data_IF_897685672771
#
_entry.id   IF_897685672771
#
_cell.length_a   1.000
_cell.length_b   1.000
_cell.length_c   1.000
_cell.angle_alpha   90.00
_cell.angle_beta   90.00
_cell.angle_gamma   90.00
#
_symmetry.space_group_name_H-M   'P 1'
#
loop_
_entity.id
_entity.type
_entity.pdbx_description
1 polymer ?
#
# COMPACT_ATOMS: atom_id res chain seq x y z
N UNK A 1 -22.07 -1.32 10.08
CA UNK A 1 -20.67 -0.89 9.90
C UNK A 1 -20.41 0.56 10.25
N UNK A 2 -19.97 1.19 11.41
CA UNK A 2 -20.06 2.45 11.55
C UNK A 2 -18.35 2.93 11.22
N UNK A 3 -17.91 4.31 11.02
CA UNK A 3 -16.81 4.29 10.29
C UNK A 3 -15.77 4.22 11.32
N UNK A 4 -15.85 3.90 12.53
CA UNK A 4 -14.93 3.74 13.87
C UNK A 4 -15.00 2.38 14.03
N UNK A 5 -15.52 1.40 13.10
CA UNK A 5 -15.10 -0.12 13.56
C UNK A 5 -14.79 -0.75 12.24
N UNK A 6 -14.76 -0.04 11.14
CA UNK A 6 -14.11 -0.51 9.97
C UNK A 6 -12.96 -0.99 10.06
N UNK A 7 -11.98 -0.08 9.98
CA UNK A 7 -10.42 -0.70 10.38
C UNK A 7 -10.14 -1.93 11.32
N UNK A 8 -10.85 -1.93 12.51
CA UNK A 8 -10.86 -2.49 13.42
C UNK A 8 -10.99 -4.12 13.04
N UNK A 9 -12.35 -3.92 12.07
CA UNK A 9 -13.15 -4.91 11.33
C UNK A 9 -12.09 -5.78 10.48
N UNK A 10 -11.54 -4.79 9.28
CA UNK A 10 -11.46 -5.25 8.07
C UNK A 10 -9.75 -5.96 8.26
N UNK A 11 -9.22 -4.56 9.11
CA UNK A 11 -7.83 -5.28 8.72
C UNK A 11 -7.30 -6.53 9.60
N UNK A 12 -7.85 -7.45 10.80
CA UNK A 12 -7.40 -8.38 10.74
C UNK A 12 -7.33 -9.32 10.05
N UNK A 13 -8.82 -9.79 8.82
CA UNK A 13 -9.18 -10.47 7.89
C UNK A 13 -8.05 -9.89 6.72
N UNK A 14 -7.79 -9.03 6.63
CA UNK A 14 -6.94 -8.61 5.79
C UNK A 14 -5.22 -9.19 5.88
N UNK A 15 -4.97 -8.82 7.34
CA UNK A 15 -3.61 -9.47 7.56
C UNK A 15 -3.72 -10.92 7.70
N UNK A 16 -5.07 -11.64 7.98
CA UNK A 16 -4.87 -13.34 7.97
C UNK A 16 -4.85 -13.54 6.75
N UNK A 17 -5.83 -13.03 5.51
CA UNK A 17 -5.69 -13.57 4.11
C UNK A 17 -4.30 -13.22 3.87
N UNK A 18 -3.61 -12.04 3.97
CA UNK A 18 -2.05 -11.93 3.56
C UNK A 18 -1.52 -13.22 3.90
N UNK A 19 -1.37 -13.45 5.37
CA UNK A 19 -0.45 -14.07 6.13
C UNK A 19 -0.34 -15.62 5.25
N UNK A 20 -1.79 -16.18 5.27
CA UNK A 20 -1.89 -17.74 4.64
C UNK A 20 -1.93 -18.01 3.16
N UNK A 21 -1.57 -16.38 2.82
CA UNK A 21 -0.76 -16.33 1.17
C UNK A 21 0.55 -16.29 0.66
N UNK A 22 1.50 -15.89 2.54
CA UNK A 22 2.56 -15.28 2.41
C UNK A 22 3.21 -14.12 1.94
N UNK A 23 1.98 -13.58 2.52
CA UNK A 23 2.41 -11.77 2.39
C UNK A 23 2.21 -11.11 0.79
N UNK A 24 1.42 -11.94 0.12
CA UNK A 24 1.61 -11.51 -1.39
C UNK A 24 1.46 -9.47 -1.86
N UNK A 25 0.39 -9.38 -1.04
CA UNK A 25 0.26 -7.92 -0.33
C UNK A 25 0.74 -6.73 0.07
N UNK A 26 0.56 -5.43 0.34
CA UNK A 26 0.50 -4.85 1.46
C UNK A 26 -0.48 -4.63 2.03
N UNK A 27 -1.15 -4.90 3.58
CA UNK A 27 -2.31 -5.03 3.97
C UNK A 27 -2.32 -3.60 3.89
N UNK A 28 -1.96 -2.52 4.38
CA UNK A 28 -2.07 -1.28 4.01
C UNK A 28 -2.72 -0.76 3.02
N UNK A 29 -2.41 -1.04 1.22
CA UNK A 29 -3.37 -0.99 0.27
C UNK A 29 -4.25 -1.73 0.20
N UNK A 30 -4.84 -2.80 0.39
CA UNK A 30 -5.95 -3.59 0.58
C UNK A 30 -6.67 -3.06 1.57
N UNK A 31 -6.64 -2.43 3.02
CA UNK A 31 -7.19 -2.30 3.73
C UNK A 31 -7.99 -0.31 3.11
N UNK A 32 -6.79 0.02 2.53
CA UNK A 32 -7.36 1.69 2.06
C UNK A 32 -7.90 1.12 0.89
N UNK A 33 -8.10 0.65 -0.16
CA UNK A 33 -9.28 0.24 -1.35
C UNK A 33 -10.50 -0.14 -0.53
N UNK A 34 -10.14 -1.30 0.27
CA UNK A 34 -11.69 -1.29 1.15
C UNK A 34 -12.78 -0.21 1.09
N UNK A 35 -11.77 0.36 2.04
CA UNK A 35 -12.51 2.01 2.68
C UNK A 35 -12.82 2.57 1.42
N UNK A 36 -12.19 2.57 0.26
CA UNK A 36 -12.24 3.67 -0.63
C UNK A 36 -13.69 3.08 -1.78
N UNK A 37 -13.51 1.48 -1.96
CA UNK A 37 -14.61 1.31 -2.74
C UNK A 37 -15.98 1.11 -1.63
N UNK A 38 -15.75 0.69 -0.70
CA UNK A 38 -17.05 0.48 0.25
C UNK A 38 -17.39 1.80 0.91
N UNK A 39 -16.67 2.99 0.91
CA UNK A 39 -17.08 4.36 1.12
C UNK A 39 -16.98 3.83 3.05
N UNK A 40 -16.07 2.75 3.69
CA UNK A 40 -16.23 3.10 5.25
C UNK A 40 -17.12 1.80 5.04
N UNK A 41 -17.92 1.31 4.49
CA UNK A 41 -18.67 -0.11 4.56
C UNK A 41 -20.32 0.56 4.92
N UNK A 42 -20.00 1.46 4.11
CA UNK A 42 -21.61 2.16 3.73
C UNK A 42 -22.11 1.80 2.40
N UNK A 43 -21.19 1.48 1.82
CA UNK A 43 -21.94 1.36 0.03
C UNK A 43 -23.50 0.02 0.31
N UNK A 44 -24.15 0.50 -0.29
CA UNK A 44 -25.57 -0.46 -0.27
C UNK A 44 -24.94 -2.28 -0.71
N UNK A 45 -23.61 -2.22 -1.74
CA UNK A 45 -23.61 -3.30 -2.30
C UNK A 45 -22.89 -3.86 -1.04
N UNK A 46 -21.71 -3.69 -0.11
CA UNK A 46 -21.04 -3.78 1.03
C UNK A 46 -22.14 -4.65 1.63
N UNK A 47 -23.32 -4.15 2.24
CA UNK A 47 -24.18 -3.88 3.35
C UNK A 47 -24.95 -5.44 3.21
N UNK A 48 -25.71 -5.20 1.68
CA UNK A 48 -26.40 -6.11 1.46
C UNK A 48 -25.99 -7.87 0.71
N UNK A 49 -24.20 -7.32 0.14
CA UNK A 49 -23.75 -8.92 -0.13
C UNK A 49 -22.49 -9.23 0.07
N UNK A 50 -21.58 -8.35 0.86
CA UNK A 50 -20.55 -8.40 1.67
C UNK A 50 -19.55 -8.31 0.91
N UNK A 51 -19.96 -7.06 -0.40
CA UNK A 51 -18.91 -7.07 -1.13
C UNK A 51 -18.06 -6.02 -1.05
N UNK A 52 -17.41 -5.92 -0.81
CA UNK A 52 -16.27 -4.61 -0.33
C UNK A 52 -15.66 -3.79 -1.36
N UNK A 53 -15.18 -4.62 -2.50
CA UNK A 53 -14.45 -3.75 -3.32
C UNK A 53 -15.56 -3.73 -4.92
N UNK A 54 -16.60 -4.16 -4.74
CA UNK A 54 -17.85 -3.65 -5.57
C UNK A 54 -16.74 -4.67 -7.22
N UNK A 55 -16.46 -5.95 -7.13
CA UNK A 55 -15.80 -6.59 -7.94
C UNK A 55 -17.32 -6.83 -8.76
N UNK A 56 -17.73 -6.68 -10.06
CA UNK A 56 -18.72 -7.16 -10.88
C UNK A 56 -18.46 -8.66 -11.02
N UNK A 57 -19.47 -9.38 -11.03
CA UNK A 57 -19.67 -10.85 -11.63
C UNK A 57 -19.98 -10.75 -13.04
N UNK A 58 -18.84 -11.44 -14.09
CA UNK A 58 -18.37 -11.87 -14.86
C UNK A 58 -19.29 -13.55 -15.56
N UNK A 59 -19.39 -13.88 -16.73
CA UNK A 59 -20.24 -15.33 -17.47
C UNK A 59 -19.44 -16.22 -16.88
N UNK A 60 -17.60 -15.94 -15.81
CA UNK A 60 -17.26 -16.92 -14.90
C UNK A 60 -17.57 -17.01 -14.00
N UNK A 61 -18.14 -16.32 -12.93
CA UNK A 61 -18.82 -16.19 -12.33
C UNK A 61 -19.24 -17.34 -11.63
N UNK A 62 -19.29 -18.00 -10.77
CA UNK A 62 -20.55 -19.09 -10.58
C UNK A 62 -20.84 -18.94 -8.70
N UNK A 63 -20.54 -17.89 -8.31
CA UNK A 63 -21.08 -17.60 -6.88
C UNK A 63 -22.16 -16.76 -6.83
N UNK A 64 -22.46 -16.70 -5.68
CA UNK A 64 -23.64 -15.61 -5.47
C UNK A 64 -23.43 -14.14 -6.11
N UNK A 65 -24.44 -13.42 -6.28
CA UNK A 65 -24.68 -12.26 -7.23
C UNK A 65 -25.77 -11.07 -6.26
N UNK A 66 -25.48 -10.30 -6.52
CA UNK A 66 -25.96 -8.81 -6.40
C UNK A 66 -26.06 -7.84 -7.50
N UNK A 67 -27.28 -7.80 -7.92
CA UNK A 67 -27.83 -6.71 -8.72
C UNK A 67 -28.28 -5.51 -8.22
N UNK A 68 -27.28 -4.10 -8.51
CA UNK A 68 -27.38 -3.05 -8.17
C UNK A 68 -27.40 -1.85 -9.32
N UNK A 69 -28.40 -0.90 -8.94
CA UNK A 69 -28.49 0.35 -9.84
C UNK A 69 -26.90 0.99 -10.04
N UNK A 70 -26.45 1.21 -11.00
CA UNK A 70 -25.13 2.02 -10.65
C UNK A 70 -25.00 2.94 -11.48
N UNK A 71 -24.41 4.31 -11.45
CA UNK A 71 -23.98 5.13 -12.95
C UNK A 71 -22.81 4.71 -13.53
N UNK A 72 -22.47 4.39 -14.52
CA UNK A 72 -21.25 4.15 -15.26
C UNK A 72 -21.24 5.53 -16.68
N UNK A 73 -20.02 5.97 -16.21
CA UNK A 73 -19.45 6.64 -17.37
C UNK A 73 -18.40 6.29 -18.49
N UNK A 74 -18.83 5.93 -19.46
CA UNK A 74 -17.94 5.82 -20.64
C UNK A 74 -17.26 6.10 -21.45
N UNK A 75 -17.80 7.58 -21.87
CA UNK A 75 -17.12 8.78 -22.06
C UNK A 75 -16.64 10.17 -21.81
N UNK A 76 -16.53 9.90 -20.23
CA UNK A 76 -15.93 10.57 -19.14
C UNK A 76 -16.74 12.03 -19.05
N UNK A 77 -17.70 11.75 -19.37
CA UNK A 77 -18.80 12.95 -19.15
C UNK A 77 -20.60 12.93 -18.93
N UNK A 78 -20.87 11.88 -19.56
CA UNK A 78 -22.17 11.58 -19.35
C UNK A 78 -22.67 9.86 -18.27
N UNK A 79 -23.08 10.58 -17.57
CA UNK A 79 -23.62 8.97 -16.49
C UNK A 79 -24.97 8.34 -16.73
N UNK A 80 -24.99 6.86 -16.69
CA UNK A 80 -25.97 6.09 -17.55
C UNK A 80 -26.35 5.48 -16.51
N UNK A 81 -27.44 5.07 -16.09
CA UNK A 81 -28.17 4.66 -15.17
C UNK A 81 -28.05 2.93 -15.21
N UNK A 82 -27.38 1.74 -14.82
CA UNK A 82 -27.51 0.84 -15.75
C UNK A 82 -27.71 -0.03 -14.14
N UNK A 83 -28.39 -1.43 -14.42
CA UNK A 83 -27.91 -2.72 -13.75
C UNK A 83 -27.22 -3.24 -13.66
N UNK A 84 -25.82 -3.37 -12.26
CA UNK A 84 -24.60 -4.14 -12.64
C UNK A 84 -24.83 -5.15 -11.65
N UNK A 85 -24.25 -6.42 -12.09
CA UNK A 85 -24.28 -7.51 -11.44
C UNK A 85 -23.01 -7.87 -10.66
N UNK A 86 -22.57 -7.74 -9.38
CA UNK A 86 -21.87 -7.74 -8.45
C UNK A 86 -21.91 -9.23 -7.83
N UNK A 87 -20.33 -9.80 -7.24
CA UNK A 87 -20.31 -10.79 -6.76
C UNK A 87 -20.80 -10.54 -5.67
N UNK A 88 -21.49 -11.75 -4.73
CA UNK A 88 -21.85 -11.59 -3.61
C UNK A 88 -21.44 -12.29 -2.71
N UNK A 89 -21.11 -12.46 -1.19
CA UNK A 89 -20.44 -13.11 -0.31
C UNK A 89 -21.27 -13.71 0.81
N UNK A 90 -21.01 -14.54 1.45
CA UNK A 90 -21.32 -14.86 2.91
C UNK A 90 -20.63 -14.56 3.84
N UNK A 91 -19.40 -13.67 3.34
CA UNK A 91 -18.93 -12.90 4.90
C UNK A 91 -18.06 -12.23 3.59
N UNK A 92 -17.51 -11.06 4.96
CA UNK A 92 -16.15 -10.05 4.79
C UNK A 92 -15.21 -10.54 4.17
N UNK A 93 -14.74 -11.70 4.91
CA UNK A 93 -13.62 -12.85 4.54
C UNK A 93 -13.65 -13.32 3.10
N UNK A 94 -14.62 -14.09 2.78
CA UNK A 94 -14.75 -14.35 0.99
C UNK A 94 -14.52 -13.04 0.07
N UNK A 95 -15.53 -12.24 0.08
CA UNK A 95 -14.53 -11.00 -0.26
C UNK A 95 -13.17 -10.22 -0.26
N UNK A 96 -12.83 -10.49 0.75
CA UNK A 96 -11.32 -10.39 0.93
C UNK A 96 -10.86 -11.25 0.22
N UNK A 97 -10.67 -12.81 0.48
CA UNK A 97 -10.11 -13.55 -0.42
C UNK A 97 -10.49 -13.88 -1.92
N UNK A 98 -11.33 -13.65 -1.98
CA UNK A 98 -11.95 -12.91 -3.97
C UNK A 98 -10.74 -12.13 -4.15
N UNK A 99 -10.76 -11.16 -3.65
CA UNK A 99 -10.33 -9.98 -3.67
C UNK A 99 -8.38 -10.16 -4.58
N UNK A 100 -7.94 -10.72 -2.82
CA UNK A 100 -6.91 -11.79 -3.05
C UNK A 100 -6.00 -12.62 -4.41
N UNK A 101 -7.63 -13.40 -4.88
CA UNK A 101 -7.37 -13.74 -5.89
C UNK A 101 -7.58 -13.41 -7.17
N UNK A 102 -8.10 -12.26 -7.41
CA UNK A 102 -8.31 -11.18 -8.32
C UNK A 102 -6.88 -10.76 -8.83
N UNK A 103 -5.64 -10.09 -7.64
CA UNK A 103 -5.03 -9.06 -7.77
C UNK A 103 -3.94 -10.44 -7.93
N UNK A 104 -4.07 -11.19 -7.00
CA UNK A 104 -2.49 -12.47 -7.36
C UNK A 104 -2.59 -13.52 -8.55
N UNK A 105 -3.65 -13.61 -9.26
CA UNK A 105 -4.12 -15.08 -10.21
C UNK A 105 -3.66 -13.98 -11.38
N UNK A 106 -4.00 -12.81 -11.58
CA UNK A 106 -4.30 -11.92 -13.04
C UNK A 106 -3.17 -11.52 -13.29
N UNK A 107 -2.38 -12.22 -14.49
CA UNK A 107 -1.07 -11.29 -14.86
C UNK A 107 -0.73 -10.04 -14.99
N UNK A 108 -2.08 -9.70 -15.16
CA UNK A 108 -1.81 -7.85 -15.28
C UNK A 108 -2.03 -7.05 -14.34
N UNK A 109 -1.76 -7.99 -12.77
CA UNK A 109 -1.40 -7.25 -11.45
C UNK A 109 -0.52 -7.82 -11.23
N UNK A 110 0.35 -8.99 -11.50
CA UNK A 110 1.52 -9.36 -11.32
C UNK A 110 2.80 -8.24 -10.35
N UNK A 111 2.46 -7.30 -11.12
CA UNK A 111 3.50 -6.43 -10.69
C UNK A 111 3.36 -5.71 -9.26
N UNK A 112 1.97 -6.01 -8.82
CA UNK A 112 1.91 -5.80 -7.48
C UNK A 112 2.40 -6.51 -6.64
N UNK A 113 2.37 -8.03 -6.60
CA UNK A 113 2.85 -8.98 -5.74
C UNK A 113 4.65 -8.88 -5.50
N UNK A 114 5.03 -8.81 -6.29
CA UNK A 114 6.51 -7.90 -6.27
C UNK A 114 7.27 -6.73 -5.64
N UNK A 115 5.77 -5.98 -5.55
CA UNK A 115 6.57 -4.13 -5.42
C UNK A 115 7.05 -4.42 -4.07
N UNK A 116 7.78 -3.50 -3.32
CA UNK A 116 8.48 -3.11 -2.35
C UNK A 116 8.20 -2.26 -1.45
N UNK A 117 7.10 -0.83 -2.22
CA UNK A 117 6.43 -0.28 -1.36
C UNK A 117 4.65 -0.19 -1.48
N UNK A 118 3.98 -0.22 -0.83
CA UNK A 118 2.83 0.65 -0.79
C UNK A 118 2.23 1.41 -2.12
N UNK A 119 2.92 2.57 -2.59
CA UNK A 119 2.76 2.93 -3.74
C UNK A 119 3.52 2.67 -5.12
N UNK A 120 4.21 1.85 -4.66
CA UNK A 120 4.14 0.55 -6.26
C UNK A 120 3.15 -0.26 -6.20
N UNK A 121 2.96 -1.04 -5.05
CA UNK A 121 1.54 -1.75 -5.13
C UNK A 121 0.60 -1.26 -6.13
N UNK A 122 0.17 -0.41 -5.29
CA UNK A 122 -1.61 0.51 -5.85
C UNK A 122 -1.29 1.03 -6.81
N UNK A 123 -0.01 1.59 -7.53
CA UNK A 123 0.29 1.60 -9.00
C UNK A 123 0.21 0.89 -9.84
N UNK A 124 0.57 -0.49 -9.51
CA UNK A 124 0.78 -1.75 -10.30
C UNK A 124 -0.67 -2.19 -10.62
N UNK A 125 -1.53 -2.10 -9.03
CA UNK A 125 -2.78 -2.45 -9.35
C UNK A 125 -3.33 -1.66 -10.13
N UNK A 126 -3.49 -0.05 -10.01
CA UNK A 126 -4.20 1.10 -11.19
C UNK A 126 -4.03 0.38 -12.56
N UNK A 127 -2.02 0.41 -13.06
CA UNK A 127 -1.59 0.13 -14.10
C UNK A 127 -2.48 -1.55 -14.63
N UNK A 128 -2.65 -2.35 -13.84
CA UNK A 128 -3.25 -3.34 -14.30
C UNK A 128 -5.11 -3.31 -14.65
N UNK A 129 -5.55 -1.49 -14.64
CA UNK A 129 -7.07 -1.77 -15.25
C UNK A 129 -8.06 -1.73 -13.88
N UNK A 130 -7.31 -1.94 -12.55
CA UNK A 130 -8.31 -1.66 -11.29
C UNK A 130 -9.27 -0.55 -11.38
N UNK A 131 -8.68 0.78 -11.62
CA UNK A 131 -9.44 2.03 -11.39
C UNK A 131 -8.88 2.66 -12.81
N UNK A 132 -9.89 3.62 -13.33
CA UNK A 132 -9.64 4.55 -14.53
C UNK A 132 -9.34 5.53 -14.00
N UNK A 133 -9.46 5.84 -12.65
CA UNK A 133 -9.65 7.72 -12.47
C UNK A 133 -7.98 8.15 -11.74
N UNK A 134 -7.92 9.27 -12.65
CA UNK A 134 -6.66 9.54 -12.68
C UNK A 134 -6.00 9.90 -11.27
N UNK A 135 -6.82 10.47 -10.74
CA UNK A 135 -6.67 10.59 -8.82
C UNK A 135 -6.49 9.28 -7.73
N UNK A 136 -6.59 8.09 -8.48
CA UNK A 136 -6.86 6.54 -8.04
C UNK A 136 -5.91 6.42 -6.92
N UNK A 137 -4.53 6.52 -7.01
CA UNK A 137 -3.43 6.69 -6.57
C UNK A 137 -3.04 7.32 -5.00
N UNK A 138 -3.20 8.68 -5.60
CA UNK A 138 -3.52 9.79 -4.52
C UNK A 138 -4.44 9.67 -3.83
N UNK A 139 -5.46 8.91 -3.85
CA UNK A 139 -6.60 9.20 -3.09
C UNK A 139 -6.54 7.60 -2.06
N UNK A 140 -5.95 6.49 -2.53
CA UNK A 140 -5.51 5.46 -1.47
C UNK A 140 -4.35 5.70 -0.61
N UNK A 141 -3.23 6.42 -1.44
CA UNK A 141 -2.25 6.68 -0.44
C UNK A 141 -2.47 7.96 0.46
N UNK A 142 -3.66 8.67 0.13
CA UNK A 142 -4.03 9.40 1.36
C UNK A 142 -4.97 8.96 2.36
N UNK A 143 -5.70 8.04 2.05
CA UNK A 143 -6.05 6.77 3.12
C UNK A 143 -5.26 6.29 3.79
N UNK A 144 -4.10 5.89 3.39
CA UNK A 144 -3.16 4.96 4.28
C UNK A 144 -2.47 5.90 4.74
N UNK A 145 -1.53 7.32 4.59
CA UNK A 145 -1.30 8.04 5.19
C UNK A 145 -2.12 8.56 6.62
N UNK A 146 -3.32 8.87 6.57
CA UNK A 146 -4.19 9.92 7.44
C UNK A 146 -5.01 8.70 8.11
N UNK A 147 -4.46 7.45 8.04
CA UNK A 147 -5.14 6.08 8.99
C UNK A 147 -3.81 5.83 9.85
N UNK A 148 -2.36 6.02 9.23
CA UNK A 148 -1.35 4.91 9.67
C UNK A 148 -1.72 3.66 9.46
N UNK A 149 -2.25 3.34 8.12
CA UNK A 149 -2.59 1.97 7.83
C UNK A 149 -1.06 0.98 7.39
N UNK A 150 0.25 1.58 7.21
CA UNK A 150 1.34 0.71 7.47
C UNK A 150 1.48 0.14 8.77
N UNK A 151 1.36 0.22 9.75
CA UNK A 151 0.81 -0.17 10.87
C UNK A 151 0.76 -2.22 10.88
N UNK A 152 0.25 -2.00 9.79
CA UNK A 152 -0.63 -3.45 9.24
C UNK A 152 0.58 -4.01 8.00
N UNK A 153 0.95 -3.55 7.97
CA UNK A 153 2.03 -4.30 6.67
C UNK A 153 3.15 -5.20 7.23
N UNK A 154 2.98 -5.34 8.78
CA UNK A 154 3.76 -5.99 9.58
C UNK A 154 3.71 -7.28 9.34
N UNK A 155 4.57 -8.44 8.75
CA UNK A 155 4.22 -9.43 8.44
C UNK A 155 4.62 -10.24 10.43
N UNK A 156 3.48 -10.49 11.18
CA UNK A 156 3.82 -11.30 12.41
C UNK A 156 4.76 -11.99 12.18
N UNK A 157 5.81 -12.30 12.60
CA UNK A 157 6.56 -13.38 12.93
C UNK A 157 6.05 -14.24 13.93
N UNK A 158 5.54 -15.33 13.83
CA UNK A 158 5.17 -16.91 14.24
C UNK A 158 5.50 -16.49 15.50
N UNK A 159 4.62 -16.33 16.82
CA UNK A 159 5.47 -16.27 18.41
C UNK A 159 6.34 -17.55 18.42
N UNK A 160 7.47 -17.74 18.68
CA UNK A 160 8.37 -18.53 19.57
C UNK A 160 8.30 -18.29 20.44
N UNK A 161 7.57 -17.80 21.63
CA UNK A 161 7.31 -17.25 22.74
C UNK A 161 8.96 -17.72 23.51
N UNK A 162 9.70 -16.41 23.04
CA UNK A 162 10.92 -16.00 23.75
C UNK A 162 10.86 -15.33 24.51
N UNK A 163 11.13 -15.32 25.91
CA UNK A 163 11.33 -14.48 26.67
C UNK A 163 12.28 -13.13 26.28
N UNK A 164 12.16 -11.76 27.07
CA UNK A 164 12.54 -10.61 26.86
C UNK A 164 13.85 -10.92 26.77
N UNK A 165 15.05 -11.57 27.04
CA UNK A 165 16.42 -11.39 26.60
C UNK A 165 16.60 -12.32 25.70
N UNK A 166 16.66 -11.72 24.22
CA UNK A 166 17.74 -12.35 23.18
C UNK A 166 17.96 -11.00 22.56
N UNK A 167 19.42 -10.51 22.98
CA UNK A 167 19.88 -9.99 22.31
C UNK A 167 20.16 -10.17 20.86
N UNK A 168 18.86 -9.54 19.68
CA UNK A 168 19.50 -9.67 18.35
C UNK A 168 20.22 -9.30 17.53
N UNK A 169 21.45 -10.27 16.96
CA UNK A 169 22.63 -9.72 16.42
C UNK A 169 22.25 -9.05 15.28
N UNK A 170 21.90 -7.98 14.76
CA UNK A 170 21.90 -7.08 13.37
C UNK A 170 22.83 -7.54 12.95
N UNK A 171 24.29 -7.07 13.61
CA UNK A 171 25.30 -7.25 12.96
C UNK A 171 25.39 -8.96 12.04
N UNK A 172 25.36 -9.68 12.66
CA UNK A 172 25.27 -11.29 12.06
C UNK A 172 24.31 -11.39 11.16
N UNK A 173 23.07 -11.16 11.14
CA UNK A 173 21.84 -11.16 10.64
C UNK A 173 22.15 -10.53 9.04
N UNK A 174 22.97 -9.33 8.83
CA UNK A 174 23.24 -8.35 8.18
C UNK A 174 24.21 -9.19 7.37
N UNK A 175 25.73 -9.92 7.66
CA UNK A 175 26.21 -10.87 7.11
C UNK A 175 25.79 -11.77 6.04
N UNK A 176 24.65 -12.56 6.94
CA UNK A 176 23.79 -13.70 6.69
C UNK A 176 22.94 -13.49 5.27
N UNK A 177 22.58 -11.92 5.50
CA UNK A 177 21.90 -11.63 4.20
C UNK A 177 22.66 -11.06 3.45
N UNK A 178 24.28 -10.49 3.61
CA UNK A 178 24.66 -10.25 2.21
C UNK A 178 25.50 -11.88 1.82
N UNK A 179 25.54 -12.70 2.52
CA UNK A 179 25.74 -14.12 2.13
C UNK A 179 25.00 -14.61 1.43
N UNK A 180 23.59 -14.46 1.23
CA UNK A 180 22.71 -14.82 0.24
C UNK A 180 21.17 -16.02 1.30
N UNK A 181 21.56 -16.05 2.39
CA UNK A 181 20.98 -17.18 3.48
C UNK A 181 19.22 -16.46 3.73
N UNK A 182 19.19 -14.89 3.24
CA UNK A 182 17.79 -14.72 3.48
C UNK A 182 17.39 -14.13 2.32
N UNK A 183 17.42 -15.08 0.86
CA UNK A 183 16.83 -14.21 -0.33
C UNK A 183 17.15 -13.10 -1.10
N UNK A 184 16.45 -12.80 -1.38
CA UNK A 184 16.17 -11.77 -2.03
C UNK A 184 14.80 -10.75 -2.20
N UNK A 185 14.65 -9.18 -2.07
CA UNK A 185 12.94 -8.51 -1.95
C UNK A 185 12.10 -9.15 -1.11
N UNK A 186 11.28 -9.62 -1.30
CA UNK A 186 9.88 -10.13 -0.96
C UNK A 186 10.40 -11.10 -0.13
N UNK A 187 11.20 -12.25 -0.20
CA UNK A 187 11.85 -13.16 0.30
C UNK A 187 12.46 -12.78 2.12
N UNK A 188 13.72 -12.48 1.98
CA UNK A 188 14.10 -11.65 2.54
C UNK A 188 12.91 -10.48 3.85
N UNK A 189 12.45 -10.01 2.99
CA UNK A 189 11.48 -8.72 3.76
C UNK A 189 10.78 -9.93 4.83
N UNK A 190 9.96 -11.30 4.10
CA UNK A 190 9.31 -11.97 5.30
C UNK A 190 10.09 -12.68 6.36
N UNK A 191 11.56 -13.42 6.02
CA UNK A 191 11.76 -13.96 6.72
C UNK A 191 12.68 -12.94 7.56
N UNK A 192 12.87 -12.06 7.70
CA UNK A 192 13.29 -10.53 8.36
C UNK A 192 11.95 -9.85 9.03
N UNK A 193 11.11 -9.96 8.67
CA UNK A 193 9.82 -9.29 9.72
C UNK A 193 10.41 -7.68 9.84
N UNK A 194 10.28 -7.37 10.99
CA UNK A 194 10.13 -5.85 11.75
C UNK A 194 11.66 -5.75 11.83
N UNK A 195 12.37 -6.33 11.88
CA UNK A 195 14.34 -6.10 11.97
C UNK A 195 14.27 -5.81 10.59
N UNK A 196 13.95 -6.26 9.32
CA UNK A 196 14.30 -5.87 8.20
C UNK A 196 14.90 -4.66 8.20
N UNK A 197 14.22 -3.85 8.46
CA UNK A 197 14.75 -1.99 8.00
C UNK A 197 16.36 -1.91 8.79
N UNK A 198 16.19 -2.62 10.04
CA UNK A 198 17.60 -1.74 11.27
C UNK A 198 18.78 -3.26 10.32
N UNK A 199 18.56 -4.29 9.65
CA UNK A 199 19.07 -5.32 8.75
C UNK A 199 19.58 -4.53 8.03
N UNK A 200 18.44 -4.77 7.11
CA UNK A 200 18.90 -3.75 5.59
C UNK A 200 19.85 -2.31 5.37
N UNK A 201 19.43 -1.35 6.79
CA UNK A 201 20.14 -0.60 6.59
C UNK A 201 22.23 -1.06 7.01
N UNK A 202 21.95 -1.97 8.26
CA UNK A 202 23.32 -2.46 8.66
C UNK A 202 23.96 -2.93 7.17
N UNK A 203 23.25 -3.98 6.66
CA UNK A 203 24.26 -4.40 4.65
C UNK A 203 24.14 -3.39 4.21
N UNK A 204 23.24 -2.27 4.48
CA UNK A 204 23.95 -0.89 3.09
C UNK A 204 25.45 -0.47 3.63
N UNK A 205 25.08 0.12 4.87
CA UNK A 205 26.92 0.06 5.67
C UNK A 205 28.15 -0.75 5.49
N UNK A 206 27.89 -1.72 5.58
CA UNK A 206 29.18 -2.97 5.41
C UNK A 206 29.75 -3.19 4.08
N UNK A 207 28.20 -2.89 3.26
CA UNK A 207 28.24 -3.05 1.83
C UNK A 207 29.14 -1.30 1.11
N UNK A 208 29.42 -0.33 2.28
CA UNK A 208 29.90 0.94 1.66
C UNK A 208 28.71 1.87 1.25
N UNK A 209 27.62 0.99 1.01
CA UNK A 209 26.61 2.36 0.40
C UNK A 209 26.22 3.17 1.37
N UNK A 210 26.63 4.28 1.42
CA UNK A 210 25.81 5.72 2.29
C UNK A 210 24.41 5.44 2.16
N UNK A 211 23.88 4.93 3.27
CA UNK A 211 22.02 5.29 3.25
C UNK A 211 21.77 6.80 3.26
N UNK A 212 21.62 7.37 1.88
CA UNK A 212 21.20 8.93 1.70
C UNK A 212 19.76 8.73 2.69
N UNK A 213 19.71 9.11 4.08
CA UNK A 213 18.35 8.89 4.90
C UNK A 213 17.31 10.05 3.94
N UNK A 214 16.79 9.43 3.68
CA UNK A 214 15.36 10.39 2.37
C UNK A 214 14.76 11.23 4.00
N UNK A 215 15.05 12.54 4.22
CA UNK A 215 14.35 12.84 4.69
C UNK A 215 12.92 13.77 4.44
N UNK A 216 11.56 13.71 4.53
CA UNK A 216 10.58 14.63 3.59
C UNK A 216 10.54 15.91 4.60
N UNK A 217 10.74 16.97 3.68
CA UNK A 217 9.90 18.15 4.11
C UNK A 217 8.87 18.48 3.65
N UNK A 218 7.66 18.84 4.37
CA UNK A 218 7.07 19.42 3.77
C UNK A 218 6.92 21.19 3.80
N UNK A 219 6.92 21.81 3.42
CA UNK A 219 6.75 23.35 2.68
C UNK A 219 5.71 23.86 3.46
N UNK A 220 6.40 25.22 4.01
CA UNK A 220 5.42 25.71 4.87
C UNK A 220 5.32 27.08 3.88
N UNK A 221 4.24 28.05 4.33
CA UNK A 221 4.05 29.17 3.50
C UNK A 221 5.19 29.79 4.10
N UNK A 222 5.85 30.66 2.75
CA UNK A 222 6.84 32.00 2.80
C UNK A 222 8.38 31.05 2.43
N UNK A 223 8.36 29.62 2.75
CA UNK A 223 9.23 28.71 2.79
C UNK A 223 10.19 29.15 1.32
N UNK A 224 11.46 28.96 1.45
CA UNK A 224 11.97 28.98 -0.20
C UNK A 224 13.24 27.75 -0.10
N UNK A 225 13.58 27.12 -1.31
CA UNK A 225 14.13 26.18 -1.71
C UNK A 225 15.88 26.33 -1.05
N UNK A 226 16.30 27.59 -1.09
CA UNK A 226 17.54 28.04 -0.44
C UNK A 226 17.81 27.93 1.16
N UNK A 227 16.45 28.47 1.79
CA UNK A 227 16.36 28.36 3.35
C UNK A 227 16.08 26.78 3.76
N UNK A 228 15.69 26.15 2.83
CA UNK A 228 15.22 24.49 3.08
C UNK A 228 16.56 23.67 2.77
N UNK A 229 17.18 24.39 2.00
CA UNK A 229 18.60 23.93 1.81
C UNK A 229 20.16 23.68 2.78
N UNK A 230 19.81 25.33 3.41
CA UNK A 230 20.69 25.49 4.15
C UNK A 230 20.06 24.81 5.57
N UNK A 231 19.01 24.67 5.72
CA UNK A 231 18.22 23.86 7.30
C UNK A 231 18.90 22.38 7.14
N UNK A 232 18.89 21.63 6.18
CA UNK A 232 19.26 20.22 5.40
C UNK A 232 20.54 20.43 4.84
N UNK A 233 21.74 21.44 5.45
CA UNK A 233 23.05 21.43 4.85
C UNK A 233 23.10 20.53 3.50
N UNK A 234 22.14 21.03 2.60
CA UNK A 234 22.48 20.64 0.56
C UNK A 234 22.34 21.85 0.00
N UNK A 235 22.20 21.55 -0.90
CA UNK A 235 21.99 23.06 -1.78
C UNK A 235 20.55 22.66 -2.35
N UNK A 236 20.15 23.93 -2.92
CA UNK A 236 18.89 24.36 -3.66
C UNK A 236 19.04 23.38 -4.94
N UNK A 237 20.01 23.33 -5.72
CA UNK A 237 19.97 22.40 -6.91
C UNK A 237 19.60 21.26 -6.54
N UNK A 238 20.37 20.50 -5.65
CA UNK A 238 20.18 19.35 -5.25
C UNK A 238 18.88 18.93 -5.22
N UNK A 239 18.34 19.50 -4.15
CA UNK A 239 16.49 19.73 -3.79
C UNK A 239 16.17 19.63 -4.92
N UNK A 240 16.29 20.64 -5.83
CA UNK A 240 15.15 20.61 -6.99
C UNK A 240 15.62 19.65 -7.69
N UNK A 241 16.74 19.19 -7.95
CA UNK A 241 16.74 18.23 -8.96
C UNK A 241 16.42 16.51 -8.70
N UNK A 242 16.36 16.46 -7.41
CA UNK A 242 16.07 15.01 -6.66
C UNK A 242 14.18 14.91 -6.61
N UNK A 243 13.93 16.69 -6.96
CA UNK A 243 12.34 16.36 -6.61
C UNK A 243 11.55 16.73 -7.67
N UNK A 244 12.22 16.80 -8.84
CA UNK A 244 12.34 17.08 -10.17
C UNK A 244 11.94 18.41 -10.74
N UNK A 245 11.65 19.22 -9.69
CA UNK A 245 11.70 20.78 -9.62
C UNK A 245 12.48 21.83 -10.88
N UNK A 246 11.49 21.85 -11.59
CA UNK A 246 11.91 22.82 -13.09
C UNK A 246 12.18 24.28 -13.38
N UNK A 247 11.61 24.63 -11.68
CA UNK A 247 11.97 25.95 -11.67
C UNK A 247 12.21 26.14 -10.35
N UNK A 248 13.47 26.64 -9.59
CA UNK A 248 13.94 26.09 -8.15
C UNK A 248 13.18 27.53 -7.43
N UNK A 249 12.29 28.79 -8.34
CA UNK A 249 11.76 29.77 -7.19
C UNK A 249 10.20 29.46 -7.28
N UNK A 250 9.84 28.02 -7.71
CA UNK A 250 8.73 27.94 -7.67
C UNK A 250 8.20 26.79 -7.24
N UNK A 251 7.97 26.73 -5.53
CA UNK A 251 7.73 26.00 -4.65
C UNK A 251 6.41 26.34 -3.85
N UNK A 252 5.24 25.39 -3.44
CA UNK A 252 4.02 25.65 -3.03
C UNK A 252 3.84 25.45 -1.72
N UNK A 253 3.33 25.59 -0.53
CA UNK A 253 2.92 25.17 0.82
C UNK A 253 2.31 24.13 0.80
N UNK A 254 2.49 23.05 1.30
CA UNK A 254 2.33 21.51 1.40
C UNK A 254 2.73 20.52 0.96
N UNK A 255 3.74 21.02 -0.44
CA UNK A 255 4.57 20.63 -1.22
C UNK A 255 5.37 19.71 -0.39
N UNK A 256 5.47 18.66 -0.83
CA UNK A 256 6.72 17.55 -0.58
C UNK A 256 7.91 17.53 -0.84
N UNK A 257 9.02 17.30 -0.30
CA UNK A 257 10.27 17.79 -0.94
C UNK A 257 10.99 16.25 0.01
N UNK A 258 11.54 15.64 -1.17
CA UNK A 258 12.66 14.72 -0.79
C UNK A 258 13.83 15.04 -0.19
N UNK A 259 14.68 15.47 0.72
CA UNK A 259 16.13 15.78 1.21
C UNK A 259 17.08 14.44 1.17
N UNK A 260 18.09 14.35 0.00
CA UNK A 260 18.85 13.48 0.69
C UNK A 260 20.23 13.85 0.92
#
# INVERSE_FOLDING_TARGET
MNKSEFIPTIAPLVQAENKKRGYPLFSSVVIAQAICESGWGQSKIMMKANAIFGIKATSSWKGKVYNANTQECYDGVSYTNITACFRAYNSLAESISDYFDLITKLERYRKATVSETPLECITAIKNGGYATSPTYINTIMSIINSNDLTKYDVVENVENSVDNSTNVDIEQIARDVIAGKYGNGQERKAKLGNIYNQVQARVNEILGKKVSQETIYIVKSGDTLSEIAQKFNTTYQKIAKDNNISNPNLIYPNQKLVIK
#
